data_IF_945268310617
#
_entry.id   IF_945268310617
#
_cell.length_a   1.000
_cell.length_b   1.000
_cell.length_c   1.000
_cell.angle_alpha   90.00
_cell.angle_beta   90.00
_cell.angle_gamma   90.00
#
_symmetry.space_group_name_H-M   'P 1'
#
loop_
_entity.id
_entity.type
_entity.pdbx_description
1 polymer ?
#
# COMPACT_ATOMS: atom_id res chain seq x y z
N UNK A 1 -12.97 18.68 2.81
CA UNK A 1 -12.02 18.47 3.03
C UNK A 1 -10.62 19.35 2.15
N UNK A 2 -11.09 18.52 0.83
CA UNK A 2 -9.54 19.32 0.25
C UNK A 2 -10.40 20.34 -0.43
N UNK A 3 -11.58 20.70 -0.80
CA UNK A 3 -12.14 21.73 -1.16
C UNK A 3 -12.08 22.68 -0.11
N UNK A 4 -12.05 22.77 1.03
CA UNK A 4 -11.58 23.48 2.40
C UNK A 4 -10.50 23.47 2.46
N UNK A 5 -9.39 22.81 1.67
CA UNK A 5 -7.99 23.02 2.33
C UNK A 5 -7.47 22.65 3.14
N UNK A 6 -8.04 21.51 4.04
CA UNK A 6 -7.66 20.59 5.33
C UNK A 6 -7.39 19.27 4.70
N UNK A 7 -7.61 18.95 3.62
CA UNK A 7 -6.79 17.45 3.41
C UNK A 7 -5.94 18.52 2.03
N UNK A 8 -4.92 17.54 1.38
CA UNK A 8 -4.04 17.58 -0.08
C UNK A 8 -3.66 16.50 -0.43
N UNK A 9 -3.59 16.20 -1.25
CA UNK A 9 -3.06 14.90 -2.10
C UNK A 9 -1.31 14.67 -1.77
N UNK A 10 -0.71 13.33 -2.13
CA UNK A 10 0.74 13.69 -2.10
C UNK A 10 1.01 14.69 -3.16
N UNK A 11 2.07 15.22 -2.78
CA UNK A 11 2.25 16.49 -3.76
C UNK A 11 3.69 16.05 -4.78
N UNK A 12 5.03 16.84 -5.28
CA UNK A 12 5.90 16.38 -6.16
C UNK A 12 6.35 15.56 -5.26
N UNK A 13 6.25 14.68 -4.10
CA UNK A 13 7.31 13.49 -3.38
C UNK A 13 6.25 12.27 -3.84
N UNK A 14 5.53 12.66 -4.48
CA UNK A 14 4.80 11.45 -5.12
C UNK A 14 3.77 9.97 -3.88
N UNK A 15 4.56 10.48 -2.04
CA UNK A 15 3.95 9.88 -1.24
C UNK A 15 3.10 10.72 -0.40
N UNK A 16 3.73 12.12 -0.05
CA UNK A 16 2.72 12.77 0.65
C UNK A 16 3.56 13.08 2.07
N UNK A 17 4.98 11.85 2.21
CA UNK A 17 5.06 11.71 3.10
C UNK A 17 6.28 12.93 3.73
N UNK A 18 6.22 13.88 3.23
CA UNK A 18 7.18 14.91 2.85
C UNK A 18 6.84 15.89 4.49
N UNK A 19 5.65 16.02 3.60
CA UNK A 19 4.48 17.11 4.81
C UNK A 19 4.50 16.68 5.52
N UNK A 20 4.60 15.31 6.15
CA UNK A 20 3.85 14.67 7.37
C UNK A 20 5.24 15.04 8.39
N UNK A 21 6.35 14.84 7.87
CA UNK A 21 7.88 14.45 9.06
C UNK A 21 8.33 16.36 8.73
N UNK A 22 7.93 17.25 8.15
CA UNK A 22 8.22 18.34 8.07
C UNK A 22 7.12 19.38 9.24
N UNK A 23 6.38 18.41 9.74
CA UNK A 23 4.81 18.73 10.64
C UNK A 23 4.18 19.76 9.90
N UNK A 24 3.77 19.35 8.98
CA UNK A 24 2.88 20.64 7.97
C UNK A 24 1.48 20.06 7.82
N UNK A 25 1.38 18.22 8.53
CA UNK A 25 -0.02 17.68 8.50
C UNK A 25 -0.28 16.75 9.88
N UNK A 26 -1.19 16.59 10.04
CA UNK A 26 -1.77 15.97 11.81
C UNK A 26 -1.78 14.65 11.13
N UNK A 27 -2.03 14.34 10.03
CA UNK A 27 -2.11 12.80 9.85
C UNK A 27 -1.83 12.56 8.24
N UNK A 28 -1.26 11.45 8.36
CA UNK A 28 -1.04 10.93 6.82
C UNK A 28 -1.22 9.43 6.69
N UNK A 29 -1.85 9.41 5.31
CA UNK A 29 -2.01 7.98 4.63
C UNK A 29 -0.95 7.70 3.79
N UNK A 30 -0.49 6.61 3.96
CA UNK A 30 0.27 6.14 3.07
C UNK A 30 1.36 4.26 3.19
N UNK A 31 1.77 3.89 2.34
CA UNK A 31 2.45 2.80 2.49
C UNK A 31 3.10 2.39 4.03
N UNK A 32 2.87 1.50 4.93
CA UNK A 32 3.62 1.00 5.76
C UNK A 32 5.11 0.73 5.62
N UNK A 33 5.25 0.32 4.10
CA UNK A 33 6.99 0.62 3.41
C UNK A 33 7.42 2.10 3.79
N UNK A 34 6.82 2.94 4.33
CA UNK A 34 7.90 4.07 4.53
C UNK A 34 8.24 4.48 6.14
N UNK A 35 7.08 3.44 6.53
CA UNK A 35 7.95 3.49 8.32
C UNK A 35 9.29 3.98 8.61
N UNK A 36 10.17 2.97 7.42
CA UNK A 36 11.58 2.65 8.04
C UNK A 36 12.05 3.95 7.81
N UNK A 37 11.63 4.83 6.87
CA UNK A 37 11.78 6.43 5.95
C UNK A 37 11.67 7.11 7.59
N UNK A 38 10.14 6.87 7.75
CA UNK A 38 9.64 7.56 8.92
C UNK A 38 10.30 7.49 9.86
N UNK A 39 11.17 6.56 10.46
CA UNK A 39 11.57 6.50 11.92
C UNK A 39 13.00 7.12 11.69
N UNK A 40 13.59 6.92 10.56
CA UNK A 40 15.06 7.58 10.11
C UNK A 40 15.07 9.36 9.80
N UNK A 41 13.82 9.62 9.32
CA UNK A 41 14.19 11.09 8.58
C UNK A 41 12.81 12.20 9.39
N UNK A 42 12.60 11.43 10.50
CA UNK A 42 11.73 12.75 11.29
C UNK A 42 12.56 12.84 12.49
N UNK A 43 11.71 14.27 12.63
CA UNK A 43 12.55 15.13 13.70
C UNK A 43 12.32 14.34 14.93
N UNK A 44 14.18 14.38 15.83
CA UNK A 44 13.56 13.54 17.46
C UNK A 44 12.48 14.20 18.41
N UNK A 45 12.60 15.67 17.73
CA UNK A 45 11.54 16.26 18.77
C UNK A 45 9.92 15.97 18.11
N UNK A 46 9.91 15.45 17.03
CA UNK A 46 8.54 15.25 16.32
C UNK A 46 7.69 13.74 16.95
N UNK A 47 6.97 13.82 17.82
CA UNK A 47 6.36 12.17 18.68
C UNK A 47 5.41 11.82 17.61
N UNK A 48 4.68 10.97 17.07
CA UNK A 48 4.24 10.58 16.09
C UNK A 48 3.74 8.62 16.02
N UNK A 49 2.60 8.42 15.92
CA UNK A 49 2.39 6.44 15.78
C UNK A 49 1.85 6.24 14.61
N UNK A 50 1.43 5.29 14.52
CA UNK A 50 0.63 4.67 13.52
C UNK A 50 -0.84 4.00 14.09
N UNK A 51 -1.42 4.28 13.49
CA UNK A 51 -2.98 3.57 13.87
C UNK A 51 -3.53 3.00 12.27
N UNK A 52 -4.50 1.54 12.01
CA UNK A 52 -5.33 1.57 10.97
C UNK A 52 -6.27 2.70 10.21
N UNK A 53 -6.29 2.19 9.10
CA UNK A 53 -6.88 3.29 8.22
C UNK A 53 -8.64 3.74 9.00
N UNK A 54 -9.57 4.72 9.47
CA UNK A 54 -11.04 5.01 9.81
C UNK A 54 -11.72 3.99 9.23
N UNK A 55 -12.58 3.43 9.74
CA UNK A 55 -14.04 2.87 9.35
C UNK A 55 -14.54 3.56 8.68
N UNK A 56 -15.46 3.67 7.13
CA UNK A 56 -16.37 4.37 6.75
C UNK A 56 -17.62 3.37 7.06
N UNK A 57 -18.46 3.90 7.64
CA UNK A 57 -19.89 3.59 7.94
C UNK A 57 -19.99 1.68 8.82
N UNK A 58 -18.83 1.87 9.80
CA UNK A 58 -18.66 0.08 10.33
C UNK A 58 -17.96 -0.66 8.97
N UNK A 59 -17.24 -0.11 8.11
CA UNK A 59 -16.73 -1.30 7.89
C UNK A 59 -15.28 -1.05 7.78
N UNK A 60 -14.62 -1.73 7.62
CA UNK A 60 -12.65 -1.37 8.02
C UNK A 60 -12.49 -1.94 6.58
N UNK A 61 -11.15 -1.09 6.12
CA UNK A 61 -10.73 -1.67 4.90
C UNK A 61 -9.10 -1.52 4.59
N UNK A 62 -8.26 -1.82 4.40
CA UNK A 62 -6.89 -1.59 3.45
C UNK A 62 -6.48 -2.20 2.46
N UNK A 63 -6.20 -1.46 1.61
CA UNK A 63 -5.53 -1.46 0.31
C UNK A 63 -4.30 -2.63 0.86
N UNK A 64 -3.61 -3.37 -0.14
CA UNK A 64 -2.92 -4.98 0.00
C UNK A 64 -2.36 -4.37 -1.07
N UNK A 65 -1.07 -4.15 -1.12
CA UNK A 65 0.03 -3.28 -2.37
C UNK A 65 1.25 -3.83 -2.29
N UNK A 66 2.15 -4.11 -2.95
CA UNK A 66 3.33 -4.63 -3.40
C UNK A 66 4.15 -4.88 -4.48
N UNK A 67 4.93 -5.75 -4.25
CA UNK A 67 5.79 -5.94 -5.32
C UNK A 67 5.33 -7.52 -5.70
N UNK A 68 5.56 -8.02 -6.91
CA UNK A 68 5.22 -9.84 -6.98
C UNK A 68 6.63 -9.95 -7.84
N UNK A 69 6.50 -11.41 -7.83
CA UNK A 69 7.86 -12.40 -7.88
C UNK A 69 7.05 -12.89 -8.63
N UNK A 70 7.28 -12.92 -10.28
CA UNK A 70 6.90 -13.80 -11.38
C UNK A 70 7.96 -14.42 -12.29
N UNK A 71 7.36 -15.37 -12.66
CA UNK A 71 8.21 -16.01 -13.89
C UNK A 71 7.96 -15.61 -14.94
N UNK A 72 8.83 -16.02 -15.99
CA UNK A 72 8.49 -16.08 -17.55
C UNK A 72 7.97 -17.36 -17.85
N UNK A 73 6.76 -16.98 -18.94
CA UNK A 73 6.39 -18.35 -19.66
C UNK A 73 7.82 -19.21 -20.75
N UNK A 74 8.84 -18.21 -21.02
CA UNK A 74 9.76 -18.67 -21.49
C UNK A 74 11.08 -19.67 -20.82
N UNK A 75 10.64 -19.61 -19.45
CA UNK A 75 12.02 -20.43 -18.45
C UNK A 75 12.07 -21.81 -18.28
N UNK A 76 13.18 -22.12 -19.20
CA UNK A 76 13.45 -23.55 -19.30
C UNK A 76 13.27 -24.40 -17.61
N UNK A 77 12.93 -25.86 -17.77
CA UNK A 77 12.43 -26.83 -16.98
C UNK A 77 13.38 -26.41 -15.51
N UNK A 78 14.94 -26.43 -15.81
CA UNK A 78 15.90 -26.02 -14.87
C UNK A 78 15.60 -25.03 -14.27
N UNK A 79 15.50 -23.65 -15.14
CA UNK A 79 15.34 -22.48 -14.51
C UNK A 79 14.02 -22.33 -13.63
N UNK A 80 13.20 -22.85 -13.93
CA UNK A 80 11.69 -23.20 -12.94
C UNK A 80 11.67 -23.52 -11.89
N UNK A 81 12.69 -25.02 -11.83
CA UNK A 81 13.01 -25.43 -10.15
C UNK A 81 13.92 -24.45 -9.49
N UNK A 82 14.99 -24.14 -10.32
CA UNK A 82 15.44 -22.87 -9.57
C UNK A 82 15.01 -21.74 -8.81
N UNK A 83 14.01 -21.07 -9.35
CA UNK A 83 12.84 -20.36 -9.08
C UNK A 83 12.23 -20.77 -7.85
N UNK A 84 10.81 -21.93 -8.33
CA UNK A 84 10.81 -22.62 -7.15
C UNK A 84 11.25 -22.89 -5.82
N UNK A 85 12.62 -23.31 -5.73
CA UNK A 85 13.48 -22.96 -4.57
C UNK A 85 13.72 -21.66 -3.91
N UNK A 86 14.32 -20.42 -4.51
CA UNK A 86 14.56 -19.29 -4.43
C UNK A 86 12.98 -18.92 -3.85
N UNK A 87 11.90 -18.69 -4.32
CA UNK A 87 10.78 -18.43 -3.90
C UNK A 87 10.60 -18.78 -2.49
N UNK A 88 10.57 -20.71 -2.17
CA UNK A 88 10.65 -21.30 -1.03
C UNK A 88 11.42 -20.25 0.10
N UNK A 89 12.51 -20.57 -0.24
CA UNK A 89 13.23 -19.79 0.54
C UNK A 89 13.06 -18.52 1.64
N UNK A 90 12.72 -17.77 0.15
CA UNK A 90 12.16 -16.04 0.47
C UNK A 90 10.62 -16.36 1.19
N UNK A 91 10.15 -17.26 1.19
CA UNK A 91 8.70 -17.63 1.89
C UNK A 91 9.05 -18.46 3.15
N UNK A 92 10.55 -18.95 3.83
CA UNK A 92 10.88 -19.30 4.74
C UNK A 92 10.43 -18.51 5.99
N UNK A 93 10.47 -18.96 7.08
CA UNK A 93 9.60 -17.90 8.39
C UNK A 93 10.58 -16.82 8.30
N UNK A 94 12.16 -17.28 8.74
CA UNK A 94 13.18 -16.70 9.28
C UNK A 94 13.45 -15.36 8.23
N UNK A 95 13.31 -15.78 6.83
CA UNK A 95 13.53 -14.80 5.89
C UNK A 95 12.39 -13.79 5.76
N UNK A 96 10.73 -13.77 5.81
CA UNK A 96 9.97 -13.55 5.64
C UNK A 96 9.66 -12.68 7.36
N UNK A 97 9.99 -13.48 8.32
CA UNK A 97 10.47 -12.24 9.37
C UNK A 97 11.49 -10.91 9.15
N UNK A 98 12.58 -11.12 8.86
CA UNK A 98 13.61 -10.43 8.45
C UNK A 98 13.18 -9.80 7.17
N UNK A 99 12.36 -9.86 6.96
CA UNK A 99 11.97 -8.99 5.57
C UNK A 99 11.52 -7.62 6.28
N UNK A 100 10.59 -8.20 6.64
CA UNK A 100 9.18 -7.51 7.60
C UNK A 100 9.91 -6.44 8.55
N UNK A 101 11.23 -6.81 9.30
CA UNK A 101 11.46 -6.11 10.27
C UNK A 101 12.53 -4.63 9.79
N UNK A 102 13.37 -5.22 8.75
CA UNK A 102 13.97 -4.40 7.46
C UNK A 102 13.43 -3.54 7.30
N UNK A 103 12.48 -3.26 6.63
CA UNK A 103 11.66 -2.82 5.47
C UNK A 103 10.17 -1.78 5.99
N UNK A 104 9.74 -2.59 6.95
CA UNK A 104 8.66 -2.16 7.28
C UNK A 104 7.41 -2.55 6.50
N UNK A 105 7.77 -3.09 5.47
CA UNK A 105 6.22 -4.04 4.98
C UNK A 105 5.80 -5.55 6.15
N UNK A 106 4.63 -6.27 5.65
CA UNK A 106 4.64 -7.16 6.76
C UNK A 106 4.95 -8.27 6.47
N UNK A 107 4.63 -9.77 6.97
CA UNK A 107 5.04 -10.64 6.58
C UNK A 107 4.26 -11.42 5.92
N UNK A 108 4.49 -12.40 4.57
CA UNK A 108 4.32 -12.93 3.80
C UNK A 108 3.39 -14.38 4.42
N UNK A 109 3.59 -14.72 5.68
CA UNK A 109 3.44 -15.95 5.71
C UNK A 109 2.47 -16.04 7.21
N UNK A 110 1.36 -16.53 7.16
CA UNK A 110 0.50 -16.73 9.01
C UNK A 110 1.55 -17.06 10.30
N UNK A 111 2.58 -18.16 9.51
CA UNK A 111 3.19 -18.67 10.27
C UNK A 111 4.57 -17.61 11.33
N UNK A 112 4.94 -16.48 10.27
CA UNK A 112 5.85 -15.87 10.67
C UNK A 112 5.11 -14.24 11.39
N UNK A 113 3.85 -14.31 10.94
CA UNK A 113 2.71 -13.54 12.22
C UNK A 113 2.42 -13.91 13.09
N UNK A 114 2.43 -14.92 13.44
CA UNK A 114 2.17 -15.80 14.87
C UNK A 114 3.87 -15.97 15.20
N UNK A 115 5.10 -16.33 14.84
CA UNK A 115 5.85 -16.06 15.52
C UNK A 115 6.35 -15.44 16.88
N UNK A 116 6.75 -15.89 18.08
CA UNK A 116 7.49 -15.64 18.97
C UNK A 116 7.90 -14.16 18.70
N UNK A 117 9.20 -14.29 18.16
CA UNK A 117 10.31 -13.58 17.94
C UNK A 117 9.64 -12.30 17.03
N UNK A 118 8.70 -12.06 16.54
CA UNK A 118 7.93 -11.41 15.36
C UNK A 118 7.34 -10.65 16.39
N UNK A 119 6.44 -11.15 17.21
CA UNK A 119 5.70 -10.73 17.94
C UNK A 119 6.05 -9.92 19.09
N UNK A 120 7.28 -10.20 19.99
CA UNK A 120 8.57 -9.49 20.59
C UNK A 120 8.81 -8.29 19.88
N UNK A 121 9.68 -8.28 17.79
CA UNK A 121 9.95 -7.52 17.28
C UNK A 121 8.13 -5.89 17.74
N UNK A 122 6.84 -6.55 17.50
CA UNK A 122 5.91 -5.49 17.34
C UNK A 122 5.92 -5.43 18.64
N UNK A 123 6.76 -5.89 20.24
CA UNK A 123 5.98 -4.72 21.28
C UNK A 123 7.05 -3.56 21.29
N UNK A 124 8.55 -3.57 20.73
CA UNK A 124 9.54 -3.27 20.62
C UNK A 124 9.39 -2.28 19.82
N UNK A 125 8.70 -2.39 18.52
CA UNK A 125 8.36 -1.45 17.54
C UNK A 125 7.12 -1.26 17.03
N UNK A 126 6.43 -0.34 18.34
CA UNK A 126 4.38 -0.09 17.80
C UNK A 126 4.15 0.49 16.48
N UNK A 127 5.30 0.83 16.08
CA UNK A 127 4.80 2.03 14.95
C UNK A 127 4.21 0.68 13.82
N UNK A 128 5.27 -0.70 13.81
CA UNK A 128 4.81 -2.08 13.06
C UNK A 128 3.07 -2.10 13.16
N UNK A 129 3.34 -2.33 14.49
CA UNK A 129 1.55 -2.98 14.60
C UNK A 129 0.20 -2.52 13.56
N UNK A 130 0.15 -1.34 13.22
CA UNK A 130 -0.92 -0.60 12.13
C UNK A 130 -1.02 -1.91 11.45
N UNK A 131 -0.43 -2.06 10.22
CA UNK A 131 0.30 -2.91 8.99
C UNK A 131 -0.10 -3.95 9.19
N UNK A 132 0.39 -4.84 10.46
CA UNK A 132 -0.06 -6.20 11.04
C UNK A 132 -1.32 -6.12 10.88
N UNK A 133 -1.91 -5.45 11.21
CA UNK A 133 -3.40 -5.42 12.24
C UNK A 133 -4.52 -5.52 11.19
N UNK A 134 -3.96 -4.37 9.90
CA UNK A 134 -4.70 -3.94 8.89
C UNK A 134 -4.81 -5.54 8.00
N UNK A 135 -4.16 -6.93 8.28
CA UNK A 135 -4.02 -7.68 7.74
C UNK A 135 -5.59 -8.47 7.29
N UNK A 136 -6.07 -8.37 8.53
CA UNK A 136 -7.02 -9.05 8.66
C UNK A 136 -8.66 -8.67 8.41
N UNK A 137 -8.05 -7.39 7.35
CA UNK A 137 -9.34 -6.65 6.56
C UNK A 137 -9.03 -6.34 5.38
N UNK A 138 -7.56 -6.78 5.18
CA UNK A 138 -6.97 -5.97 3.75
C UNK A 138 -7.95 -6.82 2.41
N UNK A 139 -7.95 -6.14 1.53
CA UNK A 139 -7.68 -6.34 0.30
C UNK A 139 -7.15 -6.23 -0.87
N UNK A 140 -6.78 -6.98 -1.62
CA UNK A 140 -6.22 -6.68 -3.15
C UNK A 140 -7.12 -6.19 -4.42
N UNK A 141 -6.37 -5.93 -5.09
CA UNK A 141 -6.96 -5.36 -6.29
C UNK A 141 -7.37 -6.29 -7.43
N UNK A 142 -8.24 -6.72 -7.65
CA UNK A 142 -8.34 -7.97 -8.57
C UNK A 142 -7.33 -7.46 -10.09
N UNK A 143 -6.92 -8.97 -10.58
CA UNK A 143 -5.95 -8.61 -11.67
C UNK A 143 -7.12 -8.62 -13.06
N UNK A 144 -7.16 -8.14 -14.04
CA UNK A 144 -7.66 -8.04 -14.84
C UNK A 144 -7.23 -7.40 -16.20
N UNK A 145 -7.83 -8.18 -17.74
CA UNK A 145 -6.81 -7.36 -18.91
C UNK A 145 -7.57 -5.80 -19.04
N UNK A 146 -6.68 -5.14 -18.98
CA UNK A 146 -7.30 -3.63 -18.75
C UNK A 146 -7.12 -3.04 -17.93
N UNK A 147 -6.24 -3.73 -16.76
CA UNK A 147 -6.25 -3.11 -15.76
C UNK A 147 -5.44 -1.67 -15.63
N UNK A 148 -4.30 -1.50 -16.21
CA UNK A 148 -3.34 -0.44 -16.36
C UNK A 148 -3.99 0.74 -17.30
N UNK A 149 -4.88 0.76 -18.02
CA UNK A 149 -5.71 1.46 -18.84
C UNK A 149 -6.65 2.18 -17.59
N UNK A 150 -7.29 1.13 -16.60
CA UNK A 150 -8.28 1.46 -16.06
C UNK A 150 -7.83 2.19 -14.71
N UNK A 151 -6.71 2.37 -14.45
CA UNK A 151 -5.90 2.41 -13.42
C UNK A 151 -5.27 3.87 -13.69
N UNK A 152 -4.54 3.78 -15.01
CA UNK A 152 -4.68 5.46 -15.45
C UNK A 152 -5.81 6.30 -15.77
N UNK A 153 -6.87 5.68 -16.01
CA UNK A 153 -8.11 6.52 -16.03
C UNK A 153 -8.41 6.67 -14.72
N UNK A 154 -8.54 5.92 -13.70
CA UNK A 154 -9.15 6.76 -12.39
C UNK A 154 -7.75 7.53 -11.71
N UNK A 155 -6.90 7.26 -12.17
CA UNK A 155 -5.98 8.37 -11.30
C UNK A 155 -6.20 9.93 -11.94
N UNK A 156 -6.33 10.15 -13.36
CA UNK A 156 -6.90 11.13 -13.93
C UNK A 156 -8.12 11.45 -13.50
N UNK A 157 -8.98 11.07 -13.40
CA UNK A 157 -10.32 11.27 -12.96
C UNK A 157 -9.90 11.83 -11.14
N UNK A 158 -9.13 11.07 -10.61
CA UNK A 158 -8.81 11.94 -8.98
C UNK A 158 -7.80 13.18 -9.30
N UNK A 159 -7.37 13.09 -10.05
CA UNK A 159 -6.37 14.56 -10.60
C UNK A 159 -7.19 15.76 -10.63
N UNK A 160 -8.85 15.54 -11.40
CA UNK A 160 -9.49 16.42 -12.13
C UNK A 160 -10.71 16.76 -10.92
N UNK A 161 -10.63 15.94 -9.66
CA UNK A 161 -11.06 15.99 -8.45
C UNK A 161 -10.49 16.96 -7.23
N UNK A 162 -9.32 16.39 -7.32
CA UNK A 162 -8.53 16.78 -6.58
C UNK A 162 -7.83 18.56 -6.97
N UNK A 163 -7.32 18.86 -8.51
CA UNK A 163 -6.78 19.59 -9.10
C UNK A 163 -7.62 21.01 -9.22
N UNK A 164 -8.40 19.93 -9.80
CA UNK A 164 -9.58 21.05 -11.10
C UNK A 164 -10.82 21.37 -10.56
N UNK A 165 -11.27 21.18 -9.19
CA UNK A 165 -12.34 20.73 -8.59
C UNK A 165 -13.47 20.30 -9.28
N UNK A 166 -13.50 19.08 -9.75
CA UNK A 166 -14.31 18.62 -10.75
C UNK A 166 -15.24 18.11 -9.73
N UNK A 167 -16.52 17.72 -9.47
CA UNK A 167 -17.23 17.27 -8.63
C UNK A 167 -17.12 15.49 -8.56
N UNK A 168 -17.13 14.95 -7.46
CA UNK A 168 -17.19 13.78 -7.59
C UNK A 168 -17.87 12.89 -8.68
N UNK A 169 -19.47 13.19 -8.60
CA UNK A 169 -20.63 12.76 -9.20
C UNK A 169 -19.92 12.83 -10.66
N UNK A 170 -19.56 13.52 -11.14
CA UNK A 170 -19.18 14.14 -12.80
C UNK A 170 -18.38 13.10 -13.01
N UNK A 171 -16.90 13.29 -12.33
CA UNK A 171 -15.41 12.74 -12.29
C UNK A 171 -15.49 11.46 -12.77
N UNK A 172 -16.33 10.99 -12.04
CA UNK A 172 -16.45 8.78 -11.62
C UNK A 172 -17.87 8.41 -12.68
N UNK A 173 -19.00 9.49 -13.11
CA UNK A 173 -19.82 9.60 -14.14
C UNK A 173 -18.72 9.47 -15.30
N UNK A 174 -17.72 10.54 -15.77
CA UNK A 174 -17.03 10.40 -16.42
C UNK A 174 -16.16 8.58 -16.57
N UNK A 175 -15.71 8.96 -15.42
CA UNK A 175 -14.52 7.40 -15.63
C UNK A 175 -15.80 6.44 -15.76
N UNK A 176 -17.05 6.00 -15.29
CA UNK A 176 -17.65 5.22 -15.91
C UNK A 176 -17.82 4.70 -16.88
N UNK A 177 -18.14 6.27 -18.33
CA UNK A 177 -18.33 6.26 -19.70
C UNK A 177 -16.85 5.64 -20.05
N UNK A 178 -15.72 5.96 -19.63
CA UNK A 178 -14.61 5.68 -20.15
C UNK A 178 -14.26 4.12 -20.12
N UNK A 179 -14.49 3.72 -19.00
CA UNK A 179 -14.15 2.08 -18.57
C UNK A 179 -15.13 1.35 -19.18
N UNK A 180 -16.77 1.32 -19.73
CA UNK A 180 -17.62 0.90 -20.13
C UNK A 180 -17.34 0.80 -21.76
N UNK A 181 -16.62 1.75 -21.90
CA UNK A 181 -16.07 1.72 -23.90
C UNK A 181 -14.74 -0.02 -23.63
N UNK A 182 -13.95 0.38 -22.65
CA UNK A 182 -12.60 -0.51 -22.50
C UNK A 182 -13.23 -2.07 -22.71
N UNK A 183 -14.26 -2.25 -21.77
CA UNK A 183 -14.81 -3.72 -21.84
C UNK A 183 -15.29 -3.82 -22.97
N UNK A 184 -15.85 -3.41 -24.14
CA UNK A 184 -16.63 -3.26 -25.46
C UNK A 184 -15.28 -3.52 -26.89
N UNK A 185 -14.10 -3.40 -26.15
CA UNK A 185 -12.65 -3.40 -27.06
C UNK A 185 -11.68 -4.51 -27.38
N UNK A 186 -12.10 -5.73 -26.09
CA UNK A 186 -11.26 -6.42 -25.26
C UNK A 186 -12.39 -7.85 -26.07
#
# INVERSE_FOLDING_TARGET
MLQNGTATTAGTDGYGSTNFFEGKTLFYSGSSAAISTLQASTPKNLHWSTTSLPSYKGKKSAGMAGNDIVMFKSASKSQRKGAAAFVKYLMSKKQTISWAEKTGYVPLTKSAQKDTDYQNYLVKNPTAKAAVRSLSFGFQDPAFIGYEQYFSALNKSIGQMTANHVTPEKALGQLQVQIGKMDTQN
#
